data_IF_761101569716
#
_entry.id   IF_761101569716
#
_cell.length_a   1.000
_cell.length_b   1.000
_cell.length_c   1.000
_cell.angle_alpha   90.00
_cell.angle_beta   90.00
_cell.angle_gamma   90.00
#
_symmetry.space_group_name_H-M   'P 1'
#
loop_
_entity.id
_entity.type
_entity.pdbx_description
1 polymer ?
#
# COMPACT_ATOMS: atom_id res chain seq x y z
N UNK A 1 -23.03 10.93 -13.36
CA UNK A 1 -24.73 10.34 -13.77
C UNK A 1 -24.72 9.11 -13.60
N UNK A 2 -25.36 8.44 -11.83
CA UNK A 2 -24.39 7.23 -12.30
C UNK A 2 -25.78 6.38 -12.67
N UNK A 3 -26.66 6.82 -13.09
CA UNK A 3 -27.80 6.46 -14.13
C UNK A 3 -28.24 7.49 -15.08
N UNK A 4 -27.87 7.35 -15.94
CA UNK A 4 -28.39 7.94 -17.13
C UNK A 4 -29.65 8.22 -17.67
N UNK A 5 -30.39 7.42 -17.88
CA UNK A 5 -31.90 7.23 -18.19
C UNK A 5 -32.59 7.76 -17.20
N UNK A 6 -32.46 7.68 -16.08
CA UNK A 6 -33.11 8.04 -14.84
C UNK A 6 -32.99 9.05 -14.85
N UNK A 7 -32.00 10.27 -14.94
CA UNK A 7 -31.58 11.64 -14.84
C UNK A 7 -32.28 11.85 -16.41
N UNK A 8 -32.41 11.63 -17.17
CA UNK A 8 -33.19 11.91 -18.69
C UNK A 8 -34.33 11.96 -17.99
N UNK A 9 -35.43 11.12 -17.32
CA UNK A 9 -36.52 10.91 -16.85
C UNK A 9 -36.87 12.05 -16.25
N UNK A 10 -36.03 12.28 -15.29
CA UNK A 10 -36.35 13.51 -14.10
C UNK A 10 -36.26 14.91 -15.08
N UNK A 11 -35.44 14.73 -16.49
CA UNK A 11 -35.16 15.90 -16.88
C UNK A 11 -36.69 16.35 -17.69
N UNK A 12 -37.31 15.10 -18.60
CA UNK A 12 -38.17 14.93 -19.46
C UNK A 12 -39.66 15.31 -18.50
N UNK A 13 -39.59 14.58 -17.21
CA UNK A 13 -40.56 14.76 -16.21
C UNK A 13 -41.09 16.41 -15.76
N UNK A 14 -39.66 16.95 -15.40
CA UNK A 14 -39.41 18.21 -15.32
C UNK A 14 -40.11 19.31 -16.07
N UNK A 15 -39.80 19.11 -17.49
CA UNK A 15 -39.64 19.89 -18.90
C UNK A 15 -41.49 19.93 -18.61
N UNK A 16 -42.19 18.65 -18.77
CA UNK A 16 -43.31 18.65 -18.90
C UNK A 16 -44.43 19.09 -18.22
N UNK A 17 -43.86 19.13 -16.67
CA UNK A 17 -44.87 19.41 -15.82
C UNK A 17 -44.15 21.38 -15.83
N UNK A 18 -43.68 21.86 -16.11
CA UNK A 18 -42.90 23.21 -16.37
C UNK A 18 -44.05 23.81 -17.55
N UNK A 19 -44.89 23.38 -18.63
CA UNK A 19 -45.33 23.84 -19.79
C UNK A 19 -46.46 24.43 -19.23
N UNK A 20 -46.38 25.60 -19.41
CA UNK A 20 -47.73 26.32 -19.86
C UNK A 20 -49.21 26.12 -20.18
N UNK A 21 -48.86 25.11 -21.69
CA UNK A 21 -49.77 24.58 -22.10
C UNK A 21 -49.90 22.81 -21.65
N UNK A 22 -50.36 22.72 -21.08
CA UNK A 22 -50.34 21.31 -20.45
C UNK A 22 -51.50 20.27 -21.31
N UNK A 23 -50.93 19.51 -22.63
CA UNK A 23 -51.90 18.60 -23.19
C UNK A 23 -52.11 17.15 -22.37
N UNK A 24 -53.50 16.71 -23.01
CA UNK A 24 -53.84 15.44 -22.69
C UNK A 24 -52.69 14.27 -23.28
N UNK A 25 -52.06 15.02 -24.18
CA UNK A 25 -50.75 14.10 -24.68
C UNK A 25 -49.59 13.97 -23.77
N UNK A 26 -49.60 15.07 -22.98
CA UNK A 26 -48.18 15.80 -22.02
C UNK A 26 -48.55 14.76 -20.87
N UNK A 27 -49.96 14.20 -20.83
CA UNK A 27 -50.43 13.74 -19.23
C UNK A 27 -50.07 12.20 -19.35
N UNK A 28 -50.20 11.54 -20.51
CA UNK A 28 -49.87 10.68 -20.89
C UNK A 28 -48.78 10.27 -20.67
N UNK A 29 -47.62 10.94 -21.71
CA UNK A 29 -46.42 11.08 -21.57
C UNK A 29 -45.98 10.98 -20.04
N UNK A 30 -46.54 12.05 -19.40
CA UNK A 30 -46.30 11.88 -17.65
C UNK A 30 -46.03 10.87 -16.66
N UNK A 31 -47.05 10.20 -17.26
CA UNK A 31 -47.79 8.96 -16.78
C UNK A 31 -46.58 7.75 -16.79
N UNK A 32 -46.31 7.74 -18.21
CA UNK A 32 -45.27 6.65 -18.51
C UNK A 32 -44.18 6.58 -18.11
N UNK A 33 -43.23 7.99 -17.88
CA UNK A 33 -42.44 8.38 -17.25
C UNK A 33 -42.15 7.92 -16.20
N UNK A 34 -43.42 8.36 -15.05
CA UNK A 34 -43.68 8.17 -13.63
C UNK A 34 -43.36 6.70 -13.31
N UNK A 35 -44.19 5.41 -14.06
CA UNK A 35 -43.92 4.15 -14.28
C UNK A 35 -42.75 3.91 -14.73
N UNK A 36 -41.81 4.46 -15.68
CA UNK A 36 -40.52 4.46 -15.38
C UNK A 36 -39.59 4.96 -14.78
N UNK A 37 -39.93 5.78 -13.53
CA UNK A 37 -38.86 6.34 -12.86
C UNK A 37 -39.18 5.81 -11.40
N UNK A 38 -40.55 5.72 -11.26
CA UNK A 38 -41.16 4.34 -10.02
C UNK A 38 -39.96 2.60 -10.09
N UNK A 39 -40.10 2.13 -11.26
CA UNK A 39 -39.38 1.10 -11.42
C UNK A 39 -37.96 1.01 -11.45
N UNK A 40 -37.39 1.83 -11.83
CA UNK A 40 -35.87 2.70 -11.31
C UNK A 40 -35.72 2.64 -10.07
N UNK A 41 -36.62 3.00 -9.50
CA UNK A 41 -36.56 3.69 -7.64
C UNK A 41 -36.01 4.84 -7.65
N UNK A 42 -36.29 5.50 -8.68
CA UNK A 42 -36.32 7.15 -9.13
C UNK A 42 -36.61 8.47 -7.67
N UNK A 43 -37.66 7.47 -6.69
CA UNK A 43 -37.97 8.74 -5.53
C UNK A 43 -36.57 8.40 -4.65
N UNK A 44 -36.16 7.54 -4.33
CA UNK A 44 -34.98 7.11 -3.61
C UNK A 44 -33.18 7.25 -3.75
N UNK A 45 -33.43 7.59 -5.22
CA UNK A 45 -32.39 8.34 -6.53
C UNK A 45 -31.56 9.23 -5.45
N UNK A 46 -31.92 10.26 -5.43
CA UNK A 46 -31.39 11.68 -4.67
C UNK A 46 -30.54 10.94 -2.80
N UNK A 47 -31.32 10.16 -2.20
CA UNK A 47 -30.73 10.18 -1.11
C UNK A 47 -29.64 8.60 -1.51
N UNK A 48 -30.21 7.92 -2.20
CA UNK A 48 -28.90 6.62 -2.45
C UNK A 48 -27.55 7.30 -2.48
N UNK A 49 -27.41 8.37 -3.88
CA UNK A 49 -26.61 9.30 -4.19
C UNK A 49 -26.19 10.06 -3.61
N UNK A 50 -27.05 10.10 -2.37
CA UNK A 50 -26.06 11.20 -1.41
C UNK A 50 -25.71 10.40 0.04
N UNK A 51 -26.08 9.29 0.29
CA UNK A 51 -25.52 8.37 1.22
C UNK A 51 -24.52 7.70 0.64
N UNK A 52 -24.13 7.37 -0.54
CA UNK A 52 -22.67 7.36 -1.35
C UNK A 52 -21.62 8.21 -1.28
N UNK A 53 -22.29 9.57 -1.55
CA UNK A 53 -20.80 10.22 -1.48
C UNK A 53 -20.88 10.79 -0.02
N UNK A 54 -21.45 10.76 1.10
CA UNK A 54 -21.21 10.67 2.50
C UNK A 54 -20.28 9.32 2.94
N UNK A 55 -20.64 8.67 2.59
CA UNK A 55 -19.72 7.35 2.74
C UNK A 55 -18.20 7.49 2.33
N UNK A 56 -18.19 7.91 1.21
CA UNK A 56 -16.86 8.10 0.33
C UNK A 56 -16.74 9.36 1.23
N UNK A 57 -16.81 10.38 1.39
CA UNK A 57 -15.99 11.49 2.45
C UNK A 57 -16.75 12.99 1.55
N UNK A 58 -17.17 12.95 1.22
CA UNK A 58 -18.15 14.23 0.18
C UNK A 58 -18.96 14.51 1.50
N UNK A 59 -18.60 15.41 1.60
CA UNK A 59 -19.86 16.41 2.57
C UNK A 59 -20.69 17.06 1.87
N UNK A 60 -22.34 17.01 2.45
CA UNK A 60 -23.44 17.57 2.01
C UNK A 60 -23.43 18.89 1.17
N UNK A 61 -22.37 19.58 1.78
CA UNK A 61 -21.93 21.12 0.94
C UNK A 61 -21.48 20.77 -0.31
N UNK A 62 -21.28 20.23 -0.90
CA UNK A 62 -20.79 19.57 -1.91
C UNK A 62 -21.28 19.01 -2.98
N UNK A 63 -22.78 18.31 -2.75
CA UNK A 63 -23.33 17.53 -3.42
C UNK A 63 -24.17 18.61 -4.82
N UNK A 64 -24.02 19.63 -4.34
CA UNK A 64 -24.72 20.82 -5.42
C UNK A 64 -24.10 21.61 -5.77
N UNK A 65 -22.47 21.51 -5.86
CA UNK A 65 -21.53 21.86 -6.50
C UNK A 65 -21.29 21.12 -7.73
N UNK A 66 -20.85 22.43 -8.79
CA UNK A 66 -20.34 21.46 -10.15
C UNK A 66 -18.98 20.82 -10.09
N UNK A 67 -19.28 19.47 -10.48
CA UNK A 67 -17.91 18.66 -10.79
C UNK A 67 -16.65 19.48 -10.86
N UNK A 68 -16.52 20.34 -12.06
CA UNK A 68 -15.82 21.20 -11.97
C UNK A 68 -14.51 21.89 -11.45
N UNK A 69 -15.97 22.74 -9.99
CA UNK A 69 -15.63 23.24 -9.16
C UNK A 69 -14.57 22.49 -8.16
N UNK A 70 -15.01 20.89 -7.68
CA UNK A 70 -14.30 19.92 -6.64
C UNK A 70 -12.67 20.01 -7.08
N UNK A 71 -11.96 19.52 -5.67
CA UNK A 71 -10.76 18.92 -6.28
C UNK A 71 -10.90 17.83 -7.20
N UNK A 72 -9.18 17.45 -7.31
CA UNK A 72 -8.77 16.10 -8.27
C UNK A 72 -9.31 14.99 -7.18
N UNK A 73 -9.04 15.09 -5.89
CA UNK A 73 -9.58 13.59 -4.93
C UNK A 73 -10.95 13.51 -4.92
N UNK A 74 -11.32 14.92 -4.89
CA UNK A 74 -13.02 14.72 -4.75
C UNK A 74 -13.83 14.28 -5.82
N UNK A 75 -13.39 14.68 -7.09
CA UNK A 75 -13.91 14.49 -8.43
C UNK A 75 -13.64 12.62 -8.96
N UNK A 76 -12.36 12.29 -7.90
CA UNK A 76 -12.05 10.49 -7.83
C UNK A 76 -13.37 9.81 -6.97
N UNK A 77 -13.64 10.60 -6.06
CA UNK A 77 -14.48 9.82 -5.16
C UNK A 77 -15.80 9.99 -5.87
N UNK A 78 -16.33 11.27 -6.54
CA UNK A 78 -17.75 11.03 -7.08
C UNK A 78 -17.85 9.82 -8.53
N UNK A 79 -16.64 10.34 -8.73
CA UNK A 79 -16.37 8.88 -10.35
C UNK A 79 -16.59 7.52 -9.29
N UNK A 80 -16.11 7.19 -8.23
CA UNK A 80 -16.43 5.84 -7.47
C UNK A 80 -17.97 5.85 -6.87
N UNK A 81 -18.69 6.67 -6.39
CA UNK A 81 -19.91 6.94 -6.10
C UNK A 81 -20.80 6.58 -7.38
N UNK A 82 -20.52 7.30 -8.54
CA UNK A 82 -20.89 6.98 -9.97
C UNK A 82 -21.01 5.38 -10.45
N UNK A 83 -19.85 5.11 -10.10
CA UNK A 83 -20.11 3.45 -10.05
C UNK A 83 -20.91 2.19 -9.53
N UNK A 84 -20.60 3.23 -8.05
CA UNK A 84 -21.44 2.52 -6.92
C UNK A 84 -22.85 2.05 -7.20
N UNK A 85 -23.67 3.34 -7.76
CA UNK A 85 -24.70 3.72 -8.08
C UNK A 85 -25.52 2.92 -8.80
N UNK A 86 -26.83 2.41 -8.53
CA UNK A 86 -28.02 1.79 -8.87
C UNK A 86 -27.91 0.37 -8.71
N UNK A 87 -27.15 -0.40 -7.90
CA UNK A 87 -26.38 -1.62 -7.67
C UNK A 87 -26.49 -2.23 -8.72
N UNK A 88 -25.24 -1.97 -9.50
CA UNK A 88 -24.97 -2.67 -10.82
C UNK A 88 -24.55 -4.40 -10.81
N UNK A 89 -25.19 -5.05 -11.77
CA UNK A 89 -25.03 -6.46 -11.98
C UNK A 89 -23.26 -6.76 -11.86
N UNK A 90 -22.36 -6.22 -12.21
CA UNK A 90 -21.43 -6.30 -12.38
C UNK A 90 -20.22 -5.05 -12.01
N UNK A 91 -19.57 -4.94 -10.86
CA UNK A 91 -18.67 -3.48 -10.15
C UNK A 91 -17.23 -4.06 -10.58
N UNK A 92 -16.75 -2.92 -11.51
CA UNK A 92 -15.47 -3.44 -11.88
C UNK A 92 -14.48 -1.95 -11.06
N UNK A 93 -13.63 -2.75 -10.39
CA UNK A 93 -12.52 -1.49 -9.89
C UNK A 93 -11.51 -1.50 -9.92
N UNK A 94 -10.61 -0.39 -10.59
CA UNK A 94 -9.37 -0.65 -10.19
C UNK A 94 -8.79 0.57 -9.43
N UNK A 95 -7.93 0.12 -8.37
CA UNK A 95 -7.00 0.83 -6.93
C UNK A 95 -8.50 1.70 -6.37
N UNK A 96 -9.78 1.18 -6.10
CA UNK A 96 -10.31 2.41 -5.82
C UNK A 96 -10.23 2.81 -4.26
N UNK A 97 -9.26 2.34 -3.51
CA UNK A 97 -8.87 2.87 -2.26
C UNK A 97 -7.39 4.04 -2.21
N UNK A 98 -7.52 4.44 -3.57
CA UNK A 98 -6.35 5.02 -4.28
C UNK A 98 -7.16 6.58 -4.03
N UNK A 99 -6.55 7.77 -2.85
CA UNK A 99 -7.12 9.01 -3.09
C UNK A 99 -8.01 8.64 -1.87
N UNK A 100 -8.30 7.63 -1.16
CA UNK A 100 -9.56 7.79 -0.10
C UNK A 100 -8.97 7.48 1.38
N UNK A 101 -9.69 8.76 2.46
CA UNK A 101 -8.96 8.46 3.74
C UNK A 101 -9.26 7.15 4.32
N UNK A 102 -8.86 6.61 5.47
CA UNK A 102 -9.78 5.57 5.99
C UNK A 102 -10.70 5.32 6.44
N UNK A 103 -11.48 6.63 6.88
CA UNK A 103 -13.04 6.09 6.72
C UNK A 103 -14.05 5.80 5.29
N UNK A 104 -13.27 6.63 4.37
CA UNK A 104 -14.02 6.33 3.40
C UNK A 104 -13.65 4.64 2.66
N UNK A 105 -12.28 4.29 3.33
CA UNK A 105 -11.86 2.91 2.61
C UNK A 105 -12.64 1.96 3.54
N UNK A 106 -12.67 2.16 5.09
CA UNK A 106 -13.52 1.40 5.80
C UNK A 106 -14.97 0.93 5.44
N UNK A 107 -15.69 2.63 5.18
CA UNK A 107 -17.02 2.43 4.33
C UNK A 107 -17.18 1.53 2.98
N UNK A 108 -16.10 1.84 2.46
CA UNK A 108 -16.01 0.90 1.06
C UNK A 108 -15.95 -0.38 0.97
N UNK A 109 -15.40 -0.88 1.91
CA UNK A 109 -14.93 -2.13 2.73
C UNK A 109 -16.28 -2.76 3.02
N UNK A 110 -17.31 -2.23 3.98
CA UNK A 110 -18.39 -2.28 4.10
C UNK A 110 -19.65 -2.65 3.04
N UNK A 111 -19.22 -1.67 2.58
CA UNK A 111 -20.41 -1.70 1.15
C UNK A 111 -19.90 -2.56 0.19
N UNK A 112 -18.44 -3.42 0.04
CA UNK A 112 -18.46 -4.37 -0.97
C UNK A 112 -18.60 -5.63 -0.39
N UNK A 113 -18.47 -5.75 1.20
CA UNK A 113 -18.49 -7.23 2.01
C UNK A 113 -20.37 -7.16 1.19
N UNK A 114 -21.23 -6.24 1.82
CA UNK A 114 -22.79 -6.16 1.76
C UNK A 114 -23.03 -6.26 0.11
N UNK A 115 -21.91 -5.98 -0.39
CA UNK A 115 -22.84 -5.85 -2.05
C UNK A 115 -23.02 -7.46 -2.95
N UNK A 116 -24.22 -7.93 -2.90
CA UNK A 116 -24.87 -9.00 -3.94
C UNK A 116 -24.42 -9.52 -4.57
N UNK A 117 -24.13 -8.76 -5.73
CA UNK A 117 -24.13 -9.10 -7.39
C UNK A 117 -22.18 -8.94 -7.10
N UNK A 118 -21.50 -9.60 -8.20
CA UNK A 118 -20.21 -9.72 -8.89
C UNK A 118 -19.59 -8.48 -8.69
N UNK A 119 -18.48 -8.64 -8.13
CA UNK A 119 -17.43 -7.54 -7.83
C UNK A 119 -16.18 -8.04 -8.48
N UNK A 120 -15.12 -7.23 -9.51
CA UNK A 120 -14.13 -7.57 -9.74
C UNK A 120 -13.11 -6.42 -8.88
N UNK A 121 -12.09 -6.44 -8.57
CA UNK A 121 -11.47 -5.89 -7.98
C UNK A 121 -10.13 -5.71 -8.40
N UNK A 122 -9.02 -5.03 -8.50
CA UNK A 122 -7.89 -4.89 -9.01
C UNK A 122 -7.08 -3.64 -7.53
N UNK A 123 -6.28 -4.27 -7.12
CA UNK A 123 -5.56 -3.27 -6.06
C UNK A 123 -4.55 -3.79 -5.16
N UNK A 124 -3.49 -2.82 -5.01
CA UNK A 124 -2.33 -3.08 -4.39
C UNK A 124 -2.47 -2.87 -2.53
N UNK A 125 -3.22 -2.81 -2.30
CA UNK A 125 -3.67 -2.56 -0.74
C UNK A 125 -4.60 -4.08 -0.25
N UNK A 126 -3.20 -5.18 -0.03
CA UNK A 126 -3.35 -5.86 0.85
C UNK A 126 -4.57 -6.43 1.78
N UNK A 127 -4.73 -5.03 2.67
CA UNK A 127 -5.36 -5.07 3.67
C UNK A 127 -7.34 -5.35 3.40
N UNK A 128 -7.21 -4.28 2.49
CA UNK A 128 -8.49 -4.37 1.34
C UNK A 128 -8.96 -5.18 1.18
N UNK A 129 -7.88 -6.18 -0.04
CA UNK A 129 -8.00 -7.00 -0.66
C UNK A 129 -8.38 -8.64 0.45
N UNK A 130 -7.52 -8.49 1.65
CA UNK A 130 -8.15 -9.65 2.50
C UNK A 130 -9.84 -9.86 3.15
N UNK A 131 -9.64 -7.84 3.44
CA UNK A 131 -11.09 -8.31 4.09
C UNK A 131 -12.19 -8.49 3.09
N UNK A 132 -12.27 -7.91 1.67
CA UNK A 132 -13.33 -7.44 0.57
C UNK A 132 -13.33 -8.94 -0.12
N UNK A 133 -12.78 -9.48 -0.66
CA UNK A 133 -12.26 -10.49 -1.38
C UNK A 133 -12.47 -11.87 -0.97
N UNK A 134 -13.44 -12.81 -1.51
CA UNK A 134 -13.94 -14.00 -1.46
C UNK A 134 -13.09 -15.01 -2.39
N UNK A 135 -12.11 -14.45 -3.69
CA UNK A 135 -11.69 -15.50 -4.25
C UNK A 135 -10.34 -14.56 -4.92
N UNK A 136 -9.32 -14.86 -5.37
CA UNK A 136 -8.29 -14.34 -5.56
C UNK A 136 -8.30 -15.11 -7.60
N UNK A 137 -8.26 -13.67 -8.54
CA UNK A 137 -7.65 -14.44 -9.80
C UNK A 137 -6.03 -13.90 -10.03
N UNK A 138 -5.57 -15.22 -10.21
CA UNK A 138 -3.88 -14.77 -10.58
C UNK A 138 -3.68 -15.06 -11.75
N UNK A 139 -3.19 -13.83 -12.34
CA UNK A 139 -3.12 -13.88 -14.07
C UNK A 139 -1.01 -13.47 -13.93
N UNK A 140 -0.72 -14.45 -14.07
CA UNK A 140 0.77 -14.87 -14.65
C UNK A 140 0.90 -15.93 -16.01
N UNK A 141 1.95 -15.50 -16.10
CA UNK A 141 2.10 -15.76 -18.05
C UNK A 141 0.88 -15.46 -19.19
N UNK A 142 -0.16 -14.68 -19.15
CA UNK A 142 -0.98 -14.57 -20.09
C UNK A 142 -2.19 -15.68 -19.49
N UNK A 143 -2.10 -15.93 -18.18
CA UNK A 143 -3.05 -17.40 -17.90
C UNK A 143 -3.58 -16.60 -17.16
N UNK A 144 -5.32 -16.89 -16.23
CA UNK A 144 -5.73 -16.44 -15.20
C UNK A 144 -6.08 -17.93 -14.49
N UNK A 145 -5.59 -17.47 -13.20
CA UNK A 145 -6.13 -19.06 -12.20
C UNK A 145 -6.79 -18.37 -10.95
N UNK A 146 -7.99 -18.91 -10.57
CA UNK A 146 -8.65 -19.09 -9.52
C UNK A 146 -8.51 -19.65 -8.31
N UNK A 147 -8.14 -18.59 -7.14
CA UNK A 147 -8.32 -19.39 -6.06
C UNK A 147 -9.18 -19.26 -4.77
N UNK A 148 -9.77 -20.09 -4.02
CA UNK A 148 -11.02 -19.85 -3.04
C UNK A 148 -10.18 -19.27 -2.35
N UNK A 149 -10.49 -18.67 -1.56
CA UNK A 149 -9.95 -17.48 -0.36
C UNK A 149 -9.56 -16.05 -0.82
N UNK A 150 -9.28 -15.55 0.59
CA UNK A 150 -8.56 -14.45 0.70
C UNK A 150 -6.87 -13.99 -0.02
N UNK A 151 -6.41 -13.08 -0.26
CA UNK A 151 -5.01 -12.85 -0.72
C UNK A 151 -4.32 -13.35 -0.02
N UNK A 152 -4.26 -13.42 2.19
CA UNK A 152 -2.98 -14.13 2.51
C UNK A 152 -3.27 -15.57 2.49
N UNK A 153 -4.34 -16.38 2.03
CA UNK A 153 -4.68 -17.49 1.84
C UNK A 153 -4.23 -18.41 0.25
N UNK A 154 -4.18 -16.95 -0.65
CA UNK A 154 -3.45 -17.34 -1.79
C UNK A 154 -2.18 -17.34 -1.68
N UNK A 155 -1.25 -16.42 -0.78
CA UNK A 155 -0.15 -16.25 -0.73
C UNK A 155 0.75 -17.18 0.03
N UNK A 156 0.10 -17.80 0.94
CA UNK A 156 1.18 -18.79 1.66
C UNK A 156 0.44 -20.01 0.93
N UNK A 157 -0.70 -20.14 0.40
CA UNK A 157 -0.65 -21.68 -0.66
C UNK A 157 0.32 -21.65 -1.56
N UNK A 158 0.50 -20.45 -2.58
CA UNK A 158 1.05 -19.89 -3.43
C UNK A 158 2.70 -20.62 -3.39
N UNK A 159 3.17 -20.10 -2.06
CA UNK A 159 4.44 -20.43 -1.76
C UNK A 159 4.50 -21.65 -1.09
N UNK A 160 3.60 -22.39 -0.57
CA UNK A 160 3.49 -24.12 0.07
C UNK A 160 3.86 -24.72 -1.29
N UNK A 161 3.27 -24.32 -2.48
CA UNK A 161 3.05 -25.28 -3.72
C UNK A 161 4.30 -25.09 -4.28
N UNK A 162 5.12 -24.18 -4.66
CA UNK A 162 6.51 -23.68 -4.80
C UNK A 162 7.47 -24.58 -4.08
N UNK A 163 6.82 -24.13 -2.87
CA UNK A 163 7.88 -24.72 -1.83
C UNK A 163 7.91 -26.73 -2.47
N UNK A 164 6.74 -27.42 -2.21
CA UNK A 164 6.49 -28.58 -2.36
C UNK A 164 7.39 -28.67 -3.59
N UNK A 165 6.85 -28.28 -4.68
CA UNK A 165 7.61 -28.34 -6.05
C UNK A 165 8.91 -28.47 -6.41
N UNK A 166 9.92 -27.68 -5.95
CA UNK A 166 11.36 -27.36 -5.12
C UNK A 166 11.68 -29.07 -4.91
N UNK A 167 10.81 -29.39 -3.10
CA UNK A 167 11.51 -30.17 -3.11
C UNK A 167 11.35 -31.80 -4.04
N UNK A 168 10.36 -32.11 -4.59
CA UNK A 168 9.94 -33.01 -5.08
C UNK A 168 10.87 -33.00 -6.43
N UNK A 169 11.52 -31.82 -7.07
CA UNK A 169 12.03 -31.91 -8.21
C UNK A 169 13.47 -31.83 -7.88
N UNK A 170 14.21 -31.87 -6.49
CA UNK A 170 15.17 -31.67 -5.51
C UNK A 170 15.58 -33.60 -5.76
N UNK A 171 14.29 -34.44 -5.53
CA UNK A 171 14.21 -35.71 -5.00
C UNK A 171 14.45 -36.25 -6.14
N UNK A 172 13.82 -35.89 -7.44
CA UNK A 172 13.86 -36.03 -8.94
C UNK A 172 15.47 -35.88 -9.43
N UNK A 173 16.01 -34.77 -9.04
CA UNK A 173 16.75 -34.62 -9.70
C UNK A 173 18.47 -36.06 -8.57
N UNK A 174 18.08 -35.80 -7.58
CA UNK A 174 18.88 -36.66 -6.72
C UNK A 174 19.16 -37.85 -7.24
N UNK A 175 17.76 -38.73 -7.84
CA UNK A 175 17.55 -40.06 -8.39
C UNK A 175 17.98 -40.08 -9.76
N UNK A 176 17.74 -38.82 -10.52
CA UNK A 176 18.22 -38.71 -11.64
C UNK A 176 19.72 -38.71 -11.78
N UNK A 177 20.47 -38.22 -10.97
CA UNK A 177 22.35 -38.65 -10.49
C UNK A 177 22.19 -39.69 -10.01
N UNK A 178 21.65 -40.46 -9.28
CA UNK A 178 22.13 -41.90 -9.24
C UNK A 178 21.72 -42.97 -9.87
N UNK A 179 20.89 -42.74 -11.46
CA UNK A 179 20.36 -43.65 -12.43
C UNK A 179 21.83 -43.42 -13.35
N UNK A 180 21.72 -42.75 -13.64
CA UNK A 180 23.10 -42.13 -14.38
C UNK A 180 24.43 -42.17 -13.87
N UNK A 181 24.72 -42.57 -12.12
CA UNK A 181 26.47 -43.00 -12.25
C UNK A 181 25.89 -44.38 -12.17
N UNK A 182 24.79 -44.90 -11.88
CA UNK A 182 25.02 -46.41 -12.08
C UNK A 182 25.17 -46.53 -13.53
N UNK A 183 24.58 -46.20 -14.68
CA UNK A 183 24.30 -46.39 -15.76
C UNK A 183 25.98 -46.70 -16.59
N UNK A 184 26.82 -45.11 -16.03
CA UNK A 184 27.67 -45.24 -16.33
C UNK A 184 28.91 -46.14 -16.34
N UNK A 185 28.76 -46.64 -14.73
CA UNK A 185 29.41 -47.53 -13.80
C UNK A 185 29.25 -48.88 -14.33
N UNK A 186 28.05 -49.22 -15.12
CA UNK A 186 28.06 -50.71 -15.05
C UNK A 186 27.03 -50.47 -16.86
N UNK A 187 27.29 -49.92 -17.44
CA UNK A 187 26.87 -49.93 -18.96
C UNK A 187 28.09 -50.99 -19.67
N UNK A 188 29.13 -50.83 -19.05
CA UNK A 188 30.44 -52.05 -19.92
C UNK A 188 30.55 -53.18 -19.51
N UNK A 189 30.17 -53.66 -18.18
CA UNK A 189 29.71 -54.73 -17.71
C UNK A 189 28.67 -56.13 -18.03
N UNK A 190 29.21 -56.64 -19.09
CA UNK A 190 28.00 -57.80 -19.52
C UNK A 190 26.99 -58.54 -18.72
N UNK A 191 27.28 -58.82 -17.55
CA UNK A 191 26.90 -59.31 -16.17
C UNK A 191 25.46 -58.22 -15.64
N UNK A 192 25.93 -56.81 -15.73
CA UNK A 192 24.87 -56.49 -15.01
C UNK A 192 23.90 -55.42 -16.32
N UNK A 193 24.87 -55.72 -17.33
CA UNK A 193 23.98 -54.55 -19.14
C UNK A 193 22.44 -54.67 -19.20
N UNK A 194 21.56 -55.91 -18.28
CA UNK A 194 19.90 -55.91 -18.24
C UNK A 194 19.93 -54.68 -16.97
N UNK A 195 20.12 -55.08 -16.36
CA UNK A 195 19.87 -53.91 -14.81
C UNK A 195 20.49 -52.18 -14.87
N UNK A 196 21.69 -52.00 -16.55
CA UNK A 196 21.72 -50.85 -16.50
C UNK A 196 20.69 -49.94 -17.56
N UNK A 197 20.15 -51.32 -18.31
CA UNK A 197 18.88 -50.98 -19.59
C UNK A 197 17.79 -51.25 -18.56
N UNK A 198 17.43 -51.42 -17.82
CA UNK A 198 16.32 -51.09 -17.34
C UNK A 198 16.34 -49.53 -16.42
N UNK A 199 17.50 -49.29 -16.06
CA UNK A 199 17.55 -48.43 -15.21
C UNK A 199 17.53 -46.84 -16.24
N UNK A 200 18.23 -47.29 -17.57
CA UNK A 200 18.30 -46.11 -18.24
C UNK A 200 16.80 -45.94 -19.06
N UNK A 201 15.66 -47.33 -18.86
CA UNK A 201 14.13 -46.79 -19.35
C UNK A 201 13.70 -45.90 -18.23
N UNK A 202 13.94 -46.50 -16.90
CA UNK A 202 13.64 -46.00 -15.60
C UNK A 202 13.86 -44.51 -15.93
N UNK A 203 15.19 -43.84 -16.00
CA UNK A 203 15.58 -42.57 -16.13
C UNK A 203 14.98 -41.66 -17.40
N UNK A 204 14.49 -42.24 -18.30
CA UNK A 204 13.73 -41.97 -19.32
C UNK A 204 11.96 -41.30 -19.06
N UNK A 205 11.96 -41.78 -18.22
CA UNK A 205 10.54 -41.74 -17.54
C UNK A 205 10.37 -40.59 -16.73
N UNK A 206 11.47 -40.06 -16.05
CA UNK A 206 11.81 -39.17 -14.90
C UNK A 206 11.47 -37.77 -16.08
N UNK A 207 10.24 -37.20 -15.58
CA UNK A 207 9.84 -35.71 -15.71
C UNK A 207 10.33 -34.97 -14.88
N UNK A 208 10.98 -33.99 -14.90
CA UNK A 208 11.33 -33.01 -13.62
C UNK A 208 10.01 -31.96 -14.16
N UNK A 209 8.80 -31.84 -12.75
CA UNK A 209 8.13 -30.69 -12.78
C UNK A 209 8.62 -29.41 -13.70
N UNK A 210 8.30 -28.93 -14.90
CA UNK A 210 8.70 -27.41 -15.08
C UNK A 210 7.90 -26.50 -13.92
N UNK A 211 8.54 -26.37 -12.98
CA UNK A 211 8.58 -25.10 -12.17
C UNK A 211 9.13 -23.94 -13.14
N UNK A 212 7.59 -23.35 -13.64
CA UNK A 212 7.94 -22.02 -14.31
C UNK A 212 8.44 -20.92 -13.04
N UNK A 213 9.36 -20.42 -13.03
CA UNK A 213 9.55 -18.94 -11.84
C UNK A 213 8.15 -17.77 -11.98
N UNK A 214 7.96 -17.66 -11.38
CA UNK A 214 6.56 -16.74 -11.17
C UNK A 214 7.47 -15.78 -11.90
N UNK A 215 6.73 -14.84 -12.78
CA UNK A 215 7.11 -13.44 -13.59
C UNK A 215 7.37 -12.59 -12.37
N UNK A 216 6.55 -12.53 -11.48
CA UNK A 216 6.60 -11.91 -9.87
C UNK A 216 8.44 -11.92 -9.23
N UNK A 217 8.66 -11.10 -9.42
CA UNK A 217 10.33 -10.97 -8.88
C UNK A 217 10.31 -9.80 -7.47
N UNK A 218 10.59 -10.85 -6.02
CA UNK A 218 10.38 -9.71 -4.94
C UNK A 218 12.27 -9.26 -4.82
N UNK A 219 11.84 -7.89 -4.36
CA UNK A 219 12.98 -7.26 -4.24
C UNK A 219 13.68 -8.03 -3.03
N UNK A 220 14.62 -8.07 -2.83
CA UNK A 220 15.10 -8.76 -1.18
C UNK A 220 15.44 -7.73 0.22
N UNK A 221 14.77 -6.67 0.24
CA UNK A 221 15.12 -6.17 1.48
C UNK A 221 15.10 -6.63 3.23
N UNK A 222 16.77 -6.22 3.54
CA UNK A 222 17.04 -6.54 4.48
C UNK A 222 18.09 -5.82 5.63
N UNK A 223 17.12 -5.02 6.26
CA UNK A 223 17.95 -3.93 6.90
C UNK A 223 18.90 -4.39 7.96
N UNK A 224 20.36 -4.00 8.04
CA UNK A 224 21.27 -4.71 8.83
C UNK A 224 21.96 -3.29 9.72
N UNK A 225 22.12 -3.04 10.70
CA UNK A 225 22.61 -2.24 11.56
C UNK A 225 24.33 -2.58 12.02
N UNK A 226 25.12 -1.35 11.82
CA UNK A 226 26.26 -1.93 11.41
C UNK A 226 27.26 -1.26 13.02
N UNK A 227 26.21 -0.94 13.91
CA UNK A 227 26.26 -0.99 15.38
C UNK A 227 24.83 -0.78 15.91
N UNK A 228 25.18 -1.25 17.36
CA UNK A 228 24.53 -2.04 18.29
C UNK A 228 23.55 -0.34 19.06
N UNK A 229 22.52 -0.46 18.74
CA UNK A 229 21.86 0.76 19.63
C UNK A 229 21.56 1.26 21.03
N UNK A 230 21.89 1.57 21.64
CA UNK A 230 21.78 1.73 23.57
C UNK A 230 19.84 1.81 23.53
N UNK A 231 20.18 2.13 24.97
CA UNK A 231 18.87 2.35 25.96
C UNK A 231 18.32 3.62 25.45
N UNK A 232 19.38 4.75 25.45
CA UNK A 232 18.89 6.48 24.62
C UNK A 232 19.06 6.41 23.71
N UNK A 233 17.73 6.47 22.78
CA UNK A 233 17.19 6.51 21.29
C UNK A 233 17.30 7.73 21.11
N UNK A 234 16.04 8.46 21.50
CA UNK A 234 15.71 9.82 21.14
C UNK A 234 14.85 10.78 22.24
N UNK A 235 14.72 11.79 22.50
CA UNK A 235 14.39 12.76 23.58
C UNK A 235 13.59 13.71 22.84
N UNK A 236 12.42 13.99 22.94
CA UNK A 236 11.79 14.93 22.21
C UNK A 236 11.21 16.10 22.82
N UNK A 237 11.10 16.95 23.37
CA UNK A 237 10.97 18.23 24.71
C UNK A 237 10.09 19.31 23.64
N UNK A 238 8.78 19.68 24.25
CA UNK A 238 7.65 20.95 23.73
C UNK A 238 8.22 21.49 22.25
N UNK A 239 8.55 20.32 21.47
CA UNK A 239 8.55 20.77 19.89
C UNK A 239 7.31 21.35 19.24
N UNK A 240 7.41 22.92 18.98
CA UNK A 240 6.24 23.11 18.28
C UNK A 240 6.96 23.76 17.00
N UNK A 241 5.92 23.57 15.75
CA UNK A 241 6.38 24.31 14.79
C UNK A 241 5.17 24.63 13.46
N UNK A 242 5.13 26.08 13.19
CA UNK A 242 4.27 26.63 12.34
C UNK A 242 4.36 26.82 10.59
N UNK A 243 3.58 25.96 9.94
CA UNK A 243 4.00 26.43 8.95
C UNK A 243 2.86 26.81 7.82
N UNK A 244 3.24 28.29 7.24
CA UNK A 244 2.38 29.04 6.27
C UNK A 244 0.70 29.48 7.20
N UNK A 245 1.43 29.76 8.91
CA UNK A 245 0.30 30.23 9.65
C UNK A 245 -0.46 28.89 9.96
N UNK A 246 0.14 28.24 9.96
CA UNK A 246 -0.57 27.11 10.92
C UNK A 246 -0.17 26.39 11.72
N UNK A 247 -0.33 26.16 12.85
CA UNK A 247 0.64 25.10 14.14
C UNK A 247 0.33 23.97 13.94
N UNK A 248 1.12 23.12 12.86
CA UNK A 248 1.61 22.40 12.56
C UNK A 248 2.14 20.90 14.06
N UNK A 249 2.70 21.33 14.54
CA UNK A 249 3.10 20.87 15.38
C UNK A 249 3.42 21.51 16.86
N UNK A 250 2.15 21.41 17.89
CA UNK A 250 2.03 22.12 19.25
C UNK A 250 2.36 21.33 20.29
N UNK A 251 3.49 21.95 21.02
CA UNK A 251 3.78 21.02 22.56
C UNK A 251 4.30 19.70 22.27
N UNK A 252 4.79 18.92 21.26
CA UNK A 252 5.24 17.69 21.24
C UNK A 252 6.03 17.08 22.01
N UNK A 253 5.76 16.29 22.89
CA UNK A 253 6.93 15.64 24.06
C UNK A 253 7.34 13.78 23.97
N UNK A 254 8.05 13.63 23.65
CA UNK A 254 7.97 12.00 23.40
C UNK A 254 10.01 11.71 23.86
N UNK A 255 9.46 10.35 24.37
CA UNK A 255 11.05 9.63 24.54
C UNK A 255 10.78 8.17 23.25
N UNK A 256 11.86 7.62 22.74
CA UNK A 256 11.79 6.98 22.12
C UNK A 256 13.10 5.25 23.20
N UNK A 257 12.31 4.44 22.94
CA UNK A 257 13.62 3.28 23.50
C UNK A 257 13.76 2.27 22.23
N UNK A 258 15.22 1.54 22.97
CA UNK A 258 16.03 1.02 21.80
C UNK A 258 15.05 -0.62 20.99
N UNK A 259 13.84 -0.86 21.16
CA UNK A 259 12.45 -1.94 21.08
C UNK A 259 11.68 -0.94 20.44
N UNK A 260 11.84 0.11 19.96
CA UNK A 260 10.16 0.94 19.72
C UNK A 260 10.05 1.09 17.97
N UNK A 261 9.03 0.71 17.79
CA UNK A 261 9.06 0.59 16.11
C UNK A 261 7.45 1.85 16.17
N UNK A 262 7.57 2.91 15.62
CA UNK A 262 6.18 3.58 15.82
C UNK A 262 5.85 4.00 15.00
N UNK A 263 4.83 3.94 14.07
CA UNK A 263 3.50 4.37 13.60
C UNK A 263 3.37 5.89 13.59
N UNK A 264 3.66 6.83 13.35
CA UNK A 264 3.01 7.93 12.80
C UNK A 264 1.46 7.80 11.96
N UNK A 265 0.90 8.35 12.60
CA UNK A 265 -0.44 8.71 11.77
C UNK A 265 -1.50 9.78 12.18
N UNK A 266 -2.45 10.09 11.47
CA UNK A 266 -3.18 11.44 11.99
C UNK A 266 -3.53 11.64 10.76
N UNK A 267 -4.70 13.10 10.63
CA UNK A 267 -5.14 13.27 9.13
C UNK A 267 -4.00 14.44 8.57
N UNK A 268 -3.23 14.71 9.19
CA UNK A 268 -2.59 16.14 8.58
C UNK A 268 -1.35 15.59 8.11
N UNK A 269 -1.15 15.09 6.83
CA UNK A 269 0.00 14.72 6.25
C UNK A 269 1.30 15.60 6.31
N UNK A 270 1.25 16.85 6.55
CA UNK A 270 2.09 17.82 6.17
C UNK A 270 2.61 17.92 7.93
N UNK A 271 2.01 17.28 9.03
CA UNK A 271 2.65 17.40 10.19
C UNK A 271 3.30 16.32 10.05
N UNK A 272 3.24 15.37 9.66
CA UNK A 272 4.12 13.99 10.13
C UNK A 272 5.18 14.45 9.32
N UNK A 273 5.38 14.83 8.23
CA UNK A 273 6.78 15.16 7.15
C UNK A 273 7.17 16.23 8.05
N UNK A 274 6.93 17.07 8.58
CA UNK A 274 7.57 18.18 9.44
C UNK A 274 8.19 17.64 10.36
N UNK A 275 7.26 16.77 11.17
CA UNK A 275 8.33 16.04 12.71
C UNK A 275 9.49 15.31 11.66
N UNK A 276 9.40 14.61 10.78
CA UNK A 276 10.16 13.47 10.12
C UNK A 276 11.44 14.63 9.48
N UNK A 277 11.33 15.57 9.29
CA UNK A 277 12.10 16.38 8.68
C UNK A 277 13.17 17.27 9.88
N UNK A 278 12.20 17.70 10.89
CA UNK A 278 12.77 18.43 12.22
C UNK A 278 13.60 17.11 12.51
N UNK A 279 13.43 15.83 12.71
CA UNK A 279 14.29 14.66 13.25
C UNK A 279 15.35 14.34 12.11
N UNK A 280 15.69 14.48 10.90
CA UNK A 280 16.46 14.81 10.44
C UNK A 280 17.37 15.74 9.77
N UNK A 281 17.11 16.40 10.64
CA UNK A 281 17.95 17.89 10.65
C UNK A 281 17.78 18.26 9.31
N UNK A 282 17.08 18.05 8.77
CA UNK A 282 16.75 18.94 7.58
C UNK A 282 15.51 20.39 7.82
N UNK A 283 15.10 20.36 9.10
CA UNK A 283 14.40 22.14 9.31
C UNK A 283 14.84 21.95 10.90
N UNK A 284 14.86 23.20 11.40
CA UNK A 284 14.62 23.44 12.69
C UNK A 284 12.93 24.06 13.17
N UNK A 285 13.08 23.62 14.59
CA UNK A 285 11.89 23.99 14.80
C UNK A 285 11.54 25.38 15.60
N UNK A 286 10.23 25.35 15.95
CA UNK A 286 10.05 26.77 16.17
C UNK A 286 10.47 27.36 18.22
N UNK A 287 9.65 25.90 18.48
CA UNK A 287 9.89 25.86 19.80
C UNK A 287 10.41 24.69 20.23
N UNK A 288 11.12 24.20 21.62
CA UNK A 288 11.46 23.35 22.08
C UNK A 288 12.83 22.43 21.26
N UNK A 289 12.98 21.41 21.72
CA UNK A 289 13.74 20.72 21.43
C UNK A 289 14.36 18.90 21.22
N UNK A 290 14.98 18.51 20.58
CA UNK A 290 15.26 16.71 20.26
C UNK A 290 16.48 16.25 20.12
N UNK A 291 17.06 15.39 21.32
CA UNK A 291 18.69 14.92 20.75
C UNK A 291 18.51 13.20 21.07
N UNK A 292 19.10 13.21 19.74
CA UNK A 292 19.31 11.44 19.51
C UNK A 292 20.25 11.14 20.47
N UNK A 293 20.29 9.94 20.91
CA UNK A 293 21.37 9.39 21.86
C UNK A 293 22.64 8.47 20.87
N UNK A 294 23.69 8.90 21.75
CA UNK A 294 24.95 8.92 20.83
C UNK A 294 25.39 7.67 20.38
N UNK A 295 24.60 6.50 20.68
CA UNK A 295 24.91 5.44 19.78
C UNK A 295 23.93 5.25 18.34
N UNK A 296 23.32 5.80 18.27
CA UNK A 296 22.18 6.12 17.42
C UNK A 296 23.10 6.70 15.69
N UNK A 297 22.34 5.38 14.66
CA UNK A 297 22.65 6.19 13.71
C UNK A 297 21.61 6.10 12.61
N UNK A 298 21.20 7.35 12.00
CA UNK A 298 19.70 7.48 11.24
C UNK A 298 19.94 7.90 10.07
N UNK A 299 18.95 6.88 9.35
CA UNK A 299 18.61 7.29 8.07
C UNK A 299 16.78 7.77 7.55
N UNK A 300 17.17 8.11 7.02
CA UNK A 300 15.65 9.01 6.51
C UNK A 300 15.42 8.42 4.86
N UNK A 301 13.73 8.06 4.80
CA UNK A 301 13.45 8.11 3.31
C UNK A 301 12.24 9.45 3.42
N UNK A 302 12.77 10.31 2.87
CA UNK A 302 12.13 11.49 2.22
C UNK A 302 10.53 11.05 1.39
N UNK A 303 9.54 11.43 2.31
CA UNK A 303 8.34 11.60 1.20
C UNK A 303 8.19 11.78 -0.55
N UNK A 304 8.83 13.27 -0.57
CA UNK A 304 9.65 14.16 -1.97
C UNK A 304 10.69 13.27 -1.81
N UNK A 305 11.60 12.74 -2.85
CA UNK A 305 12.78 12.13 -3.15
C UNK A 305 13.27 12.82 -4.32
N UNK A 306 12.25 13.33 -4.63
CA UNK A 306 12.32 13.65 -6.26
C UNK A 306 13.80 14.60 -6.63
N UNK A 307 14.64 15.62 -5.42
CA UNK A 307 16.12 16.20 -5.42
C UNK A 307 17.35 15.17 -5.67
N UNK A 308 16.64 14.18 -4.60
CA UNK A 308 18.19 12.75 -4.84
C UNK A 308 18.51 12.58 -6.42
N UNK A 309 16.83 12.70 -7.41
CA UNK A 309 17.46 11.74 -8.36
C UNK A 309 17.07 13.12 -9.31
N UNK A 310 17.49 14.15 -9.27
CA UNK A 310 17.80 15.35 -10.51
C UNK A 310 19.11 15.93 -10.51
N UNK A 311 20.01 14.49 -11.06
CA UNK A 311 21.60 14.68 -11.74
C UNK A 311 21.44 13.71 -12.60
N UNK A 312 22.90 13.61 -13.36
CA UNK A 312 23.03 12.53 -14.42
C UNK A 312 23.70 11.32 -13.94
N UNK A 313 23.91 11.17 -12.65
CA UNK A 313 24.85 10.22 -12.24
C UNK A 313 24.03 9.20 -12.62
N UNK A 314 25.18 7.77 -13.23
CA UNK A 314 24.62 6.08 -13.37
C UNK A 314 24.16 5.77 -11.70
N UNK A 315 23.32 5.22 -11.63
CA UNK A 315 22.36 4.23 -10.20
C UNK A 315 23.68 3.85 -9.85
N UNK A 316 24.62 2.99 -10.41
CA UNK A 316 25.99 2.75 -9.26
C UNK A 316 26.81 3.51 -8.53
N UNK A 317 26.99 4.81 -9.30
CA UNK A 317 27.92 5.63 -9.12
C UNK A 317 27.01 6.25 -7.82
N UNK A 318 25.60 7.02 -8.14
CA UNK A 318 24.68 7.04 -7.31
C UNK A 318 24.89 6.76 -5.97
N UNK A 319 24.33 5.13 -6.36
CA UNK A 319 24.90 4.36 -4.56
C UNK A 319 26.20 4.69 -3.82
N UNK A 320 26.86 4.60 -4.58
CA UNK A 320 28.28 4.11 -4.26
C UNK A 320 28.73 5.51 -3.20
N UNK A 321 27.93 6.65 -3.67
CA UNK A 321 28.31 7.89 -2.79
C UNK A 321 27.96 7.67 -1.13
N UNK A 322 26.73 7.12 -0.82
CA UNK A 322 26.55 6.37 0.57
C UNK A 322 26.54 4.82 1.01
N UNK A 323 27.53 4.38 0.07
CA UNK A 323 28.29 3.23 0.64
C UNK A 323 29.30 3.45 1.48
N UNK A 324 29.58 2.54 2.92
CA UNK A 324 30.88 3.23 3.50
C UNK A 324 31.90 1.99 3.25
N UNK A 325 31.54 1.15 1.65
CA UNK A 325 32.72 0.52 1.33
C UNK A 325 32.32 1.02 -0.59
N UNK A 326 33.46 1.63 -1.00
CA UNK A 326 33.51 1.99 -2.41
C UNK A 326 34.05 1.21 -3.19
N UNK A 327 33.53 0.19 -3.46
CA UNK A 327 33.50 -1.23 -3.83
C UNK A 327 32.42 -1.41 -5.03
N UNK A 328 32.85 -1.49 -6.40
CA UNK A 328 31.42 -1.13 -7.06
C UNK A 328 30.98 -2.78 -7.37
N UNK A 329 31.97 -4.21 -7.18
CA UNK A 329 31.12 -5.17 -6.95
C UNK A 329 29.89 -5.39 -5.53
N UNK A 330 30.39 -4.72 -4.62
CA UNK A 330 29.64 -4.62 -3.27
C UNK A 330 28.92 -3.98 -3.38
N UNK A 331 28.56 -2.57 -4.06
CA UNK A 331 27.40 -1.73 -4.52
C UNK A 331 26.50 -2.30 -5.22
N UNK A 332 26.50 -2.93 -6.41
CA UNK A 332 26.07 -3.69 -7.72
C UNK A 332 25.65 -5.08 -6.77
N UNK A 333 26.07 -5.36 -5.52
CA UNK A 333 24.87 -6.57 -4.69
C UNK A 333 23.98 -5.71 -4.44
N UNK A 334 23.88 -4.79 -3.95
CA UNK A 334 22.67 -4.34 -3.40
C UNK A 334 21.64 -3.74 -4.48
N UNK A 335 22.01 -3.05 -5.42
CA UNK A 335 21.46 -2.78 -6.59
C UNK A 335 20.45 -4.25 -7.49
N UNK A 336 21.47 -5.25 -7.39
CA UNK A 336 20.78 -6.72 -7.73
C UNK A 336 20.06 -7.45 -7.04
N UNK A 337 20.03 -7.03 -5.75
CA UNK A 337 18.93 -7.44 -4.63
C UNK A 337 17.85 -6.45 -4.81
N UNK A 338 17.57 -5.52 -5.10
CA UNK A 338 16.68 -4.56 -5.88
C UNK A 338 16.06 -4.67 -7.23
N UNK A 339 16.13 -5.45 -7.60
CA UNK A 339 16.07 -5.99 -8.88
C UNK A 339 16.32 -5.41 -10.27
N UNK A 340 17.90 -4.55 -9.91
CA UNK A 340 18.88 -3.71 -11.06
C UNK A 340 19.72 -4.58 -11.50
N UNK A 341 19.03 -5.40 -12.52
CA UNK A 341 20.47 -6.42 -13.11
C UNK A 341 20.70 -6.18 -14.53
N UNK A 342 22.10 -6.42 -14.81
CA UNK A 342 22.56 -6.43 -16.09
C UNK A 342 22.42 -4.38 -16.44
N UNK A 343 22.41 -4.34 -17.59
CA UNK A 343 22.50 -2.97 -17.68
C UNK A 343 21.37 -2.04 -16.97
N UNK A 344 20.36 -2.45 -16.10
CA UNK A 344 19.96 -1.78 -15.45
C UNK A 344 20.57 -0.50 -14.48
N UNK A 345 22.16 -0.86 -14.04
CA UNK A 345 22.88 -0.30 -12.69
C UNK A 345 23.62 0.66 -13.53
N UNK A 346 23.60 0.65 -15.23
CA UNK A 346 24.00 2.08 -15.68
C UNK A 346 23.38 2.90 -16.17
N UNK A 347 21.66 2.57 -16.33
CA UNK A 347 20.58 3.81 -16.09
C UNK A 347 20.99 5.29 -15.20
N UNK A 348 20.61 6.29 -15.88
CA UNK A 348 20.64 7.61 -15.26
C UNK A 348 20.20 7.57 -14.21
N UNK A 349 20.16 7.67 -13.09
CA UNK A 349 18.81 8.35 -11.86
C UNK A 349 17.57 9.25 -12.20
N UNK A 350 17.87 9.94 -13.46
CA UNK A 350 16.79 11.14 -14.01
C UNK A 350 15.73 10.35 -14.32
N UNK A 351 16.50 9.51 -15.25
CA UNK A 351 15.34 8.05 -15.93
C UNK A 351 14.77 7.21 -15.62
N UNK A 352 14.66 7.35 -14.28
CA UNK A 352 13.95 5.86 -13.53
C UNK A 352 12.44 6.30 -13.38
N UNK A 353 11.45 5.18 -13.34
CA UNK A 353 10.04 5.24 -12.97
C UNK A 353 10.25 5.64 -11.27
N UNK A 354 9.04 5.46 -11.13
CA UNK A 354 8.45 6.02 -9.49
C UNK A 354 9.03 5.19 -8.52
N UNK A 355 8.68 3.90 -9.18
CA UNK A 355 8.92 2.56 -8.32
C UNK A 355 10.31 1.96 -8.09
N UNK A 356 11.50 2.41 -9.33
CA UNK A 356 12.26 2.72 -9.45
C UNK A 356 13.25 3.30 -8.29
N UNK A 357 12.78 4.80 -8.14
CA UNK A 357 13.48 5.71 -7.50
C UNK A 357 13.14 5.17 -6.12
N UNK A 358 12.09 4.75 -5.40
CA UNK A 358 12.12 4.01 -4.30
C UNK A 358 12.58 3.35 -4.07
N UNK A 359 12.79 1.72 -5.05
CA UNK A 359 13.91 1.04 -4.76
C UNK A 359 15.35 1.30 -5.02
N UNK A 360 15.47 2.48 -5.45
CA UNK A 360 17.12 2.73 -5.10
C UNK A 360 17.22 3.46 -4.00
N UNK A 361 16.26 4.40 -3.32
CA UNK A 361 16.06 5.02 -2.03
C UNK A 361 16.07 4.03 -0.70
N UNK A 362 15.45 2.82 -0.61
CA UNK A 362 15.47 1.63 -0.11
C UNK A 362 17.10 0.79 -0.01
N UNK A 363 17.83 0.85 -1.19
CA UNK A 363 18.83 0.81 -1.38
C UNK A 363 19.62 1.57 -1.14
N UNK A 364 19.60 2.89 -0.56
CA UNK A 364 20.56 3.52 0.21
C UNK A 364 20.02 3.58 1.60
N UNK A 365 19.16 2.88 1.78
CA UNK A 365 18.48 2.71 3.58
C UNK A 365 19.14 1.41 4.07
N UNK A 366 19.44 0.08 2.84
CA UNK A 366 20.03 -0.61 3.56
C UNK A 366 21.31 -0.50 3.55
N UNK A 367 22.50 0.08 2.48
CA UNK A 367 23.88 0.55 2.67
C UNK A 367 23.97 1.22 3.38
N UNK A 368 23.42 1.90 4.47
CA UNK A 368 23.74 2.74 4.93
C UNK A 368 24.33 2.40 6.64
N UNK A 369 23.49 1.21 6.63
CA UNK A 369 23.51 0.56 8.18
C UNK A 369 23.22 1.08 9.32
N UNK A 370 22.49 1.98 9.19
CA UNK A 370 21.94 2.99 10.13
C UNK A 370 20.72 1.78 11.38
N UNK A 371 20.85 2.13 12.25
CA UNK A 371 20.47 1.38 13.16
C UNK A 371 19.13 2.01 13.89
N UNK A 372 19.12 3.57 13.36
CA UNK A 372 16.93 4.50 13.29
C UNK A 372 16.66 4.56 11.67
N UNK A 373 15.97 3.78 11.42
CA UNK A 373 15.42 3.82 10.13
C UNK A 373 14.19 4.88 10.38
N UNK A 374 13.78 6.15 9.43
CA UNK A 374 12.47 7.04 9.14
C UNK A 374 12.08 7.06 8.00
N UNK A 375 10.81 6.44 7.70
CA UNK A 375 9.76 6.25 6.46
C UNK A 375 8.86 7.34 6.41
N UNK A 376 8.89 8.56 5.32
CA UNK A 376 7.88 9.01 5.12
C UNK A 376 7.14 8.83 3.83
N UNK A 377 6.26 8.35 3.77
CA UNK A 377 4.94 7.07 2.89
C UNK A 377 6.20 6.31 2.24
N UNK A 378 6.72 5.15 2.34
CA UNK A 378 7.93 4.34 1.38
C UNK A 378 6.96 3.23 0.31
N UNK A 379 5.33 3.29 0.78
CA UNK A 379 5.07 2.50 0.12
C UNK A 379 4.40 3.03 -1.10
N UNK A 380 4.29 4.62 -1.10
CA UNK A 380 4.11 5.01 -2.91
C UNK A 380 5.14 4.98 -3.64
N UNK A 381 4.27 4.95 -4.78
CA UNK A 381 4.70 3.92 -5.99
C UNK A 381 5.44 2.35 -6.03
N UNK A 382 4.93 1.77 -5.32
CA UNK A 382 5.76 0.00 -5.20
C UNK A 382 4.71 -0.47 -5.72
N UNK A 383 5.09 -2.27 -6.34
CA UNK A 383 3.99 -2.98 -6.52
C UNK A 383 4.08 -3.38 -5.38
N UNK A 384 3.01 -4.57 -5.35
CA UNK A 384 2.95 -5.14 -3.89
C UNK A 384 3.86 -6.43 -4.31
N UNK A 385 4.95 -7.00 -4.28
CA UNK A 385 5.81 -7.49 -4.06
C UNK A 385 6.94 -6.86 -3.74
N UNK A 386 7.19 -5.82 -4.28
CA UNK A 386 7.89 -4.58 -2.92
C UNK A 386 7.89 -4.37 -1.76
N UNK A 387 6.71 -3.95 -1.83
CA UNK A 387 5.65 -3.76 -0.46
C UNK A 387 5.39 -4.70 0.24
N UNK A 388 5.26 -5.69 0.13
CA UNK A 388 5.73 -6.97 1.03
C UNK A 388 6.78 -7.57 1.42
N UNK A 389 8.11 -7.37 0.42
CA UNK A 389 9.68 -7.17 0.98
C UNK A 389 10.09 -6.23 1.75
N UNK A 390 9.64 -5.08 1.64
CA UNK A 390 9.81 -3.83 2.79
C UNK A 390 9.10 -4.15 4.04
N UNK A 391 7.71 -4.54 3.65
CA UNK A 391 7.38 -5.14 5.14
C UNK A 391 7.44 -6.30 5.86
N UNK A 392 7.91 -7.00 5.15
CA UNK A 392 9.02 -8.53 5.82
C UNK A 392 10.24 -7.58 6.16
N UNK A 393 10.77 -6.67 5.65
CA UNK A 393 12.00 -6.09 5.98
C UNK A 393 12.51 -5.28 7.08
N UNK A 394 11.62 -4.67 7.20
CA UNK A 394 10.84 -3.57 8.35
C UNK A 394 10.64 -4.51 9.99
N UNK A 395 9.59 -5.74 9.95
CA UNK A 395 9.36 -6.17 11.15
C UNK A 395 10.74 -6.75 11.49
N UNK A 396 11.16 -7.58 10.56
CA UNK A 396 12.59 -8.21 10.59
C UNK A 396 13.81 -7.15 11.74
N UNK A 397 13.58 -6.50 11.39
CA UNK A 397 14.76 -5.08 11.40
C UNK A 397 14.99 -5.18 12.95
N UNK A 398 15.97 -5.09 13.60
CA UNK A 398 16.27 -5.18 15.15
C UNK A 398 16.38 -3.65 16.01
N UNK A 399 16.59 -2.96 14.80
CA UNK A 399 16.58 -1.47 15.41
C UNK A 399 15.32 -0.65 15.60
N UNK A 400 15.53 0.34 15.37
CA UNK A 400 14.52 1.32 16.15
C UNK A 400 13.78 1.89 14.13
N UNK A 401 12.45 1.61 14.54
CA UNK A 401 11.73 2.12 12.90
C UNK A 401 10.43 3.36 13.51
N UNK A 402 10.63 4.64 12.91
CA UNK A 402 9.86 5.87 13.03
C UNK A 402 9.36 5.49 11.43
N UNK A 403 7.73 5.71 11.17
CA UNK A 403 7.32 5.77 10.06
C UNK A 403 5.65 5.84 9.83
N UNK A 404 5.77 6.55 8.71
CA UNK A 404 4.31 6.61 8.18
C UNK A 404 3.62 6.27 6.90
N UNK A 405 2.80 5.35 6.89
CA UNK A 405 2.47 4.82 5.78
C UNK A 405 0.55 4.11 5.51
N UNK A 406 0.14 4.79 4.71
CA UNK A 406 -0.87 4.26 4.30
C UNK A 406 -1.66 2.88 4.00
N UNK A 407 -0.43 2.19 4.13
CA UNK A 407 -0.66 0.34 4.21
C UNK A 407 -0.97 0.39 5.41
N UNK A 408 -2.20 -0.15 5.75
CA UNK A 408 -3.05 -1.05 7.02
C UNK A 408 -2.06 -2.16 7.50
N UNK A 409 -1.47 -3.06 6.43
CA UNK A 409 -0.92 -4.04 6.96
C UNK A 409 0.63 -4.17 7.23
N UNK A 410 1.14 -2.70 7.27
CA UNK A 410 2.62 -2.11 7.61
C UNK A 410 2.61 -2.09 8.41
N UNK A 411 1.51 -0.98 8.81
CA UNK A 411 1.31 -0.62 9.85
C UNK A 411 0.93 -1.77 11.13
N UNK A 412 0.33 -2.19 11.10
CA UNK A 412 -0.34 -3.55 11.78
C UNK A 412 1.14 -4.28 11.93
N UNK A 413 1.40 -4.92 11.03
CA UNK A 413 2.28 -6.03 11.28
C UNK A 413 3.92 -5.73 11.89
N UNK A 414 3.99 -4.24 11.53
CA UNK A 414 5.57 -3.52 12.26
C UNK A 414 5.20 -2.86 13.39
N UNK A 415 4.29 -1.53 13.73
CA UNK A 415 4.42 -1.06 14.62
C UNK A 415 4.13 -1.81 15.93
N UNK A 416 4.68 -1.64 17.05
CA UNK A 416 4.21 -1.68 18.36
C UNK A 416 3.85 -0.46 19.07
N UNK A 417 4.20 0.69 19.03
CA UNK A 417 3.43 1.77 19.03
C UNK A 417 2.98 3.25 18.04
N UNK A 418 1.83 3.49 18.86
CA UNK A 418 1.26 4.04 17.70
C UNK A 418 1.37 5.80 18.08
N UNK A 419 1.67 7.23 17.12
CA UNK A 419 1.58 8.22 17.98
C UNK A 419 0.75 9.05 16.66
N UNK A 420 -0.17 9.23 16.83
CA UNK A 420 -1.13 9.97 16.15
C UNK A 420 -0.80 11.71 16.26
N UNK A 421 -1.11 12.11 15.18
CA UNK A 421 -1.02 13.83 15.14
C UNK A 421 -2.41 14.24 14.83
N UNK A 422 -2.79 15.37 16.17
CA UNK A 422 -4.36 15.51 15.68
C UNK A 422 -4.29 17.12 16.04
N UNK A 423 -4.58 17.61 15.14
CA UNK A 423 -4.25 19.31 15.13
C UNK A 423 -2.92 19.69 16.31
N UNK A 424 -1.65 19.65 15.63
CA UNK A 424 -0.67 20.02 15.97
C UNK A 424 -0.18 18.73 17.40
N UNK A 425 -1.18 18.36 18.19
CA UNK A 425 -1.39 17.42 19.04
C UNK A 425 -0.86 16.11 19.39
N UNK A 426 -0.20 15.59 19.88
CA UNK A 426 0.16 14.46 20.02
C UNK A 426 -0.47 13.13 20.74
N UNK A 427 -0.95 12.24 20.34
CA UNK A 427 -1.72 11.35 21.18
C UNK A 427 -0.70 10.01 20.94
N UNK A 428 0.05 9.61 21.99
CA UNK A 428 0.67 8.43 21.96
C UNK A 428 0.75 7.06 22.69
N UNK A 429 0.34 5.83 22.19
CA UNK A 429 -0.09 4.92 22.89
C UNK A 429 0.77 3.67 22.69
N UNK A 430 1.25 2.75 22.95
CA UNK A 430 1.93 1.43 23.08
C UNK A 430 0.96 0.28 22.69
N UNK A 431 0.75 0.28 21.66
CA UNK A 431 -0.22 -0.70 21.55
C UNK A 431 -0.05 -1.29 20.08
N UNK A 432 -1.21 -1.81 19.23
CA UNK A 432 -1.05 -2.76 17.93
C UNK A 432 -2.00 -1.51 17.39
N UNK A 433 -1.72 -1.18 15.57
CA UNK A 433 -2.81 -0.85 14.90
C UNK A 433 -4.45 -0.81 14.97
N UNK A 434 -4.61 -2.06 15.10
CA UNK A 434 -6.27 -2.75 14.85
C UNK A 434 -6.55 -2.36 16.51
N UNK A 435 -6.29 -2.62 17.51
CA UNK A 435 -6.55 -2.00 18.95
C UNK A 435 -6.59 -0.45 19.23
N UNK A 436 -5.70 0.02 18.42
CA UNK A 436 -5.71 1.43 18.61
C UNK A 436 -7.15 1.81 17.79
N UNK A 437 -7.44 1.81 17.04
CA UNK A 437 -8.28 2.14 16.24
C UNK A 437 -9.59 1.58 17.48
N UNK A 438 -9.62 0.77 17.03
CA UNK A 438 -10.73 -0.46 18.32
C UNK A 438 -11.40 0.92 19.96
N UNK A 439 -9.84 1.54 19.97
CA UNK A 439 -9.59 2.08 21.59
C UNK A 439 -11.12 3.14 21.51
N UNK A 440 -12.07 2.89 22.73
CA UNK A 440 -13.02 4.31 22.90
C UNK A 440 -12.30 5.66 24.18
N UNK A 441 -10.74 5.60 24.47
CA UNK A 441 -10.34 5.80 24.92
C UNK A 441 -9.42 6.80 23.95
N UNK A 442 -8.69 6.60 22.79
CA UNK A 442 -8.07 7.07 21.67
C UNK A 442 -9.09 7.99 21.14
N UNK A 443 -10.27 7.11 20.58
CA UNK A 443 -11.39 8.10 19.79
C UNK A 443 -12.03 9.35 20.60
N UNK A 444 -12.31 9.02 21.93
CA UNK A 444 -12.08 10.51 22.88
C UNK A 444 -10.99 11.57 22.87
N UNK A 445 -9.69 11.22 22.94
CA UNK A 445 -8.76 12.13 22.59
C UNK A 445 -9.20 13.31 21.42
N UNK A 446 -9.35 12.13 20.86
CA UNK A 446 -9.14 12.87 19.04
C UNK A 446 -10.32 13.79 19.07
N UNK A 447 -11.66 13.37 19.82
CA UNK A 447 -12.79 14.43 19.40
C UNK A 447 -12.75 15.76 20.56
N UNK A 448 -11.43 15.60 22.01
CA UNK A 448 -11.33 16.57 22.82
C UNK A 448 -10.45 17.57 21.94
N UNK A 449 -8.96 16.88 21.16
CA UNK A 449 -8.14 17.82 20.11
C UNK A 449 -8.97 18.67 18.64
N UNK A 450 -9.71 18.09 18.79
CA UNK A 450 -10.63 18.29 17.37
C UNK A 450 -12.17 19.69 17.72
N UNK A 451 -12.56 19.26 18.93
CA UNK A 451 -13.16 20.19 19.31
C UNK A 451 -12.71 21.50 20.00
N UNK A 452 -11.45 21.51 20.95
CA UNK A 452 -10.38 22.79 20.89
C UNK A 452 -10.25 23.60 19.74
N UNK A 453 -10.38 23.27 18.72
CA UNK A 453 -10.09 23.96 17.71
C UNK A 453 -11.69 24.97 16.75
N UNK A 454 -12.47 24.02 17.49
CA UNK A 454 -13.89 24.94 16.74
C UNK A 454 -14.15 26.05 17.53
N UNK A 455 -13.66 25.71 18.65
CA UNK A 455 -14.14 26.48 20.01
C UNK A 455 -13.07 28.10 19.96
N UNK A 456 -11.89 27.68 19.75
CA UNK A 456 -11.09 28.80 19.70
C UNK A 456 -11.20 29.61 17.52
N UNK A 457 -11.76 29.12 16.77
CA UNK A 457 -12.06 30.13 15.39
C UNK A 457 -13.36 30.64 15.92
N UNK A 458 -14.59 30.61 16.92
CA UNK A 458 -15.77 31.20 17.12
C UNK A 458 -15.16 32.64 18.06
N UNK A 459 -14.25 32.71 18.76
CA UNK A 459 -13.97 34.06 19.30
C UNK A 459 -12.76 34.53 18.36
#
# INVERSE_FOLDING_TARGET
>A
MGNARLYEIMKEKEAIYMKEDFSEEDGVKAAELEGEFATMNGWEAESDAANLLNGLGIETEYHYQMVGDLTGAQKVKVLLAQALFGNPDILLLDEPTNHLDLDAIAWLEEFLINFENTVIVVSHDRYFLNKVCTQIADIDYGKIQLYAGNYDFWYESSQLMIKQMKEANKKKEEKIKELQEFIQRFSANASKSKQATSRKKALEKIQLDEIRPSSRKYPYIDFRPEREIGNEVLTVENLSKTIDGVKVLDNISFILNREDKVALVGPNEQAKTVLFKILAGEMEPDEGSYKWGVTTTQAYFPKDNSAEFDNDDIIVDWLTQYSPVKDVTYVRGFLGRMLFAGDDGVKKVRVLSGGEKVRCMLSKMMISGANVLMFDEPTDHLDMESITALNNGMTKFPGVIIFSSRDHQIVQTTANRIMEIVNGKLIDKITTYDEYLESDEMARKRQVFTLTEAEENED
#
